data_IF_126662214849
#
_entry.id   IF_126662214849
#
_cell.length_a   1.000
_cell.length_b   1.000
_cell.length_c   1.000
_cell.angle_alpha   90.00
_cell.angle_beta   90.00
_cell.angle_gamma   90.00
#
_symmetry.space_group_name_H-M   'P 1'
#
loop_
_entity.id
_entity.type
_entity.pdbx_description
1 polymer ?
#
# COMPACT_ATOMS: atom_id res chain seq x y z
N UNK A 1 -19.02 -22.67 3.80
CA UNK A 1 -19.77 -24.37 4.04
C UNK A 1 -21.33 -23.72 4.43
N UNK A 2 -22.31 -23.56 3.75
CA UNK A 2 -23.70 -23.38 3.36
C UNK A 2 -24.68 -23.52 4.82
N UNK A 3 -24.15 -24.48 5.68
CA UNK A 3 -24.78 -24.81 7.01
C UNK A 3 -24.35 -23.49 7.61
N UNK A 4 -23.14 -23.52 7.81
CA UNK A 4 -22.84 -22.53 9.22
C UNK A 4 -22.96 -21.45 8.81
N UNK A 5 -23.26 -20.84 8.11
CA UNK A 5 -23.45 -19.29 7.06
C UNK A 5 -25.63 -19.28 7.45
N UNK A 6 -25.66 -20.60 7.17
CA UNK A 6 -27.47 -20.83 7.75
C UNK A 6 -27.36 -20.43 9.34
N UNK A 7 -26.89 -20.93 9.86
CA UNK A 7 -26.88 -20.89 11.24
C UNK A 7 -26.25 -19.35 11.84
N UNK A 8 -25.34 -18.99 11.30
CA UNK A 8 -24.94 -17.59 11.49
C UNK A 8 -25.99 -16.37 11.36
N UNK A 9 -26.46 -17.01 10.31
CA UNK A 9 -28.12 -16.08 9.86
C UNK A 9 -29.09 -15.81 10.93
N UNK A 10 -29.37 -16.89 11.32
CA UNK A 10 -30.51 -17.79 12.27
C UNK A 10 -29.93 -17.13 13.55
N UNK A 11 -28.73 -17.18 13.79
CA UNK A 11 -28.10 -16.58 14.96
C UNK A 11 -28.32 -14.83 15.49
N UNK A 12 -28.15 -14.34 14.17
CA UNK A 12 -28.07 -13.13 13.66
C UNK A 12 -29.67 -12.33 13.73
N UNK A 13 -30.26 -13.07 12.75
CA UNK A 13 -32.01 -12.77 13.28
C UNK A 13 -33.04 -12.75 14.40
N UNK A 14 -32.23 -13.82 15.17
CA UNK A 14 -32.84 -14.11 16.34
C UNK A 14 -33.09 -12.99 17.25
N UNK A 15 -31.25 -12.51 17.40
CA UNK A 15 -30.74 -11.80 18.08
C UNK A 15 -30.76 -10.30 17.74
N UNK A 16 -31.76 -10.38 16.90
CA UNK A 16 -32.20 -8.89 16.18
C UNK A 16 -30.94 -7.93 15.91
N UNK A 17 -29.80 -8.56 15.89
CA UNK A 17 -28.42 -7.69 15.22
C UNK A 17 -28.68 -6.94 14.01
N UNK A 18 -29.47 -7.16 12.83
CA UNK A 18 -30.01 -6.63 11.85
C UNK A 18 -29.60 -5.15 12.28
N UNK A 19 -30.70 -4.44 13.31
CA UNK A 19 -30.41 -3.27 13.84
C UNK A 19 -29.19 -2.16 14.02
N UNK A 20 -28.08 -3.16 14.18
CA UNK A 20 -26.90 -2.56 14.32
C UNK A 20 -25.89 -2.55 13.24
N UNK A 21 -26.64 -3.04 12.07
CA UNK A 21 -25.48 -3.23 10.91
C UNK A 21 -25.78 -2.19 9.94
N UNK A 22 -25.85 -0.85 10.73
CA UNK A 22 -26.07 0.77 9.34
C UNK A 22 -27.12 1.29 10.44
N UNK A 23 -26.77 2.63 9.78
CA UNK A 23 -27.27 3.94 10.53
C UNK A 23 -28.75 4.35 9.96
N UNK A 24 -28.45 3.65 8.40
CA UNK A 24 -30.20 3.52 8.23
C UNK A 24 -31.08 2.92 7.98
N UNK A 25 -32.44 3.01 8.67
CA UNK A 25 -33.15 2.27 8.11
C UNK A 25 -33.61 1.32 6.28
N UNK A 26 -32.68 1.88 5.80
CA UNK A 26 -32.98 1.52 4.11
C UNK A 26 -32.18 0.55 4.00
N UNK A 27 -31.15 -0.04 4.96
CA UNK A 27 -29.78 -0.80 4.69
C UNK A 27 -30.59 -2.14 4.97
N UNK A 28 -31.14 -2.64 4.50
CA UNK A 28 -31.57 -4.44 4.92
C UNK A 28 -30.27 -4.71 5.35
N UNK A 29 -30.55 -5.33 6.05
CA UNK A 29 -29.06 -6.85 6.18
C UNK A 29 -28.74 -7.39 5.16
N UNK A 30 -27.45 -7.47 4.94
CA UNK A 30 -27.15 -8.39 3.64
C UNK A 30 -25.94 -9.14 4.06
N UNK A 31 -26.23 -10.36 4.23
CA UNK A 31 -24.82 -12.00 4.60
C UNK A 31 -23.71 -11.05 3.72
N UNK A 32 -24.29 -10.90 1.92
CA UNK A 32 -22.94 -10.61 1.56
C UNK A 32 -22.39 -9.02 1.74
N UNK A 33 -22.82 -8.04 2.60
CA UNK A 33 -22.21 -6.86 2.78
C UNK A 33 -21.78 -6.89 3.99
N UNK A 34 -22.21 -7.76 5.20
CA UNK A 34 -21.40 -7.84 6.48
C UNK A 34 -19.95 -9.07 6.05
N UNK A 35 -20.01 -9.74 5.66
CA UNK A 35 -18.95 -10.17 5.09
C UNK A 35 -17.70 -9.72 4.05
N UNK A 36 -18.80 -9.30 3.40
CA UNK A 36 -17.67 -8.28 2.20
C UNK A 36 -17.81 -6.85 2.62
N UNK A 37 -17.85 -6.31 3.55
CA UNK A 37 -18.11 -5.40 3.64
C UNK A 37 -17.21 -3.63 2.94
N UNK A 38 -16.02 -4.46 2.86
CA UNK A 38 -14.80 -3.60 2.03
C UNK A 38 -15.32 -3.70 0.54
N UNK A 39 -16.17 -3.83 0.00
CA UNK A 39 -16.71 -4.31 -1.29
C UNK A 39 -17.50 -3.12 -1.50
N UNK A 40 -18.08 -2.10 -0.67
CA UNK A 40 -18.89 -1.02 -0.49
C UNK A 40 -18.97 0.29 0.42
N UNK A 41 -18.72 1.33 -0.51
CA UNK A 41 -18.84 2.89 0.07
C UNK A 41 -19.08 3.02 1.30
N UNK A 42 -20.97 2.14 1.14
CA UNK A 42 -21.32 2.74 2.64
C UNK A 42 -20.08 2.44 3.93
N UNK A 43 -19.40 1.45 4.03
CA UNK A 43 -18.91 1.11 4.99
C UNK A 43 -17.09 0.97 5.08
N UNK A 44 -16.70 1.39 3.92
CA UNK A 44 -15.42 1.31 3.61
C UNK A 44 -14.82 2.36 2.46
N UNK A 45 -13.54 3.21 2.36
CA UNK A 45 -13.51 3.53 1.32
C UNK A 45 -12.34 2.42 0.59
N UNK A 46 -12.32 1.11 0.78
CA UNK A 46 -11.37 0.33 -0.31
C UNK A 46 -10.03 0.22 -0.26
N UNK A 47 -9.50 0.12 -1.51
CA UNK A 47 -7.94 0.44 -1.17
C UNK A 47 -7.12 1.89 -0.86
N UNK A 48 -7.87 2.75 -0.56
CA UNK A 48 -7.10 4.13 -0.12
C UNK A 48 -7.32 3.91 1.54
N UNK A 49 -8.58 3.36 1.84
CA UNK A 49 -8.46 3.75 3.15
C UNK A 49 -7.85 2.31 3.93
N UNK A 50 -8.17 1.06 3.37
CA UNK A 50 -7.13 -0.69 3.52
C UNK A 50 -5.87 -0.65 3.30
N UNK A 51 -5.53 0.28 2.42
CA UNK A 51 -3.73 -0.20 2.17
C UNK A 51 -3.63 1.17 1.70
N UNK A 52 -3.74 1.99 0.98
CA UNK A 52 -2.77 3.20 0.95
C UNK A 52 -2.24 4.07 2.37
N UNK A 53 -3.46 3.85 3.29
CA UNK A 53 -3.02 4.85 4.70
C UNK A 53 -2.11 3.87 5.37
N UNK A 54 -1.55 2.41 5.24
CA UNK A 54 -0.36 1.67 5.63
C UNK A 54 0.75 2.04 4.62
N UNK A 55 0.39 2.28 3.57
CA UNK A 55 1.67 2.73 2.83
C UNK A 55 2.10 4.29 3.14
N UNK A 56 1.09 4.83 3.05
CA UNK A 56 1.38 6.61 3.41
C UNK A 56 1.91 6.52 4.69
N UNK A 57 1.45 6.07 5.41
CA UNK A 57 2.22 5.91 7.22
C UNK A 57 3.64 5.66 6.88
N UNK A 58 3.68 4.25 6.22
CA UNK A 58 5.56 3.90 6.27
C UNK A 58 5.93 5.15 5.60
N UNK A 59 5.82 5.62 4.32
CA UNK A 59 6.18 6.44 4.00
C UNK A 59 6.58 7.80 4.83
N UNK A 60 5.73 8.39 6.17
CA UNK A 60 5.35 9.34 6.82
C UNK A 60 6.43 9.17 7.83
N UNK A 61 6.98 8.12 8.05
CA UNK A 61 7.65 7.50 9.38
C UNK A 61 9.01 7.62 8.81
N UNK A 62 9.19 7.38 7.50
CA UNK A 62 10.77 7.04 7.04
C UNK A 62 11.12 8.82 6.52
N UNK A 63 10.13 9.27 6.05
CA UNK A 63 10.39 10.56 4.99
C UNK A 63 9.91 11.60 5.59
N UNK A 64 9.07 11.71 7.31
CA UNK A 64 8.40 12.90 7.78
C UNK A 64 7.51 13.93 6.93
N UNK A 65 6.96 13.21 5.94
CA UNK A 65 6.36 14.56 4.95
C UNK A 65 5.10 15.15 5.39
N UNK A 66 4.51 14.55 6.54
CA UNK A 66 3.22 15.07 6.90
C UNK A 66 2.26 15.46 5.66
N UNK A 67 1.31 16.14 5.68
CA UNK A 67 0.27 16.24 5.03
C UNK A 67 0.75 16.99 3.62
N UNK A 68 0.13 16.24 2.10
CA UNK A 68 0.38 16.60 1.16
C UNK A 68 -0.03 17.82 0.56
N UNK A 69 0.86 18.84 0.07
CA UNK A 69 -0.25 20.04 -1.08
C UNK A 69 -1.36 19.72 -1.64
N UNK A 70 -0.87 18.75 -2.29
CA UNK A 70 -1.97 18.01 -3.30
C UNK A 70 -2.38 16.59 -3.71
N UNK A 71 -3.37 15.82 -3.77
CA UNK A 71 -3.76 14.70 -3.88
C UNK A 71 -4.71 14.59 -5.26
N UNK A 72 -4.00 13.38 -6.41
CA UNK A 72 -4.92 13.45 -7.49
C UNK A 72 -4.91 11.87 -7.75
N UNK A 73 -5.99 11.26 -7.92
CA UNK A 73 -6.76 10.08 -7.95
C UNK A 73 -7.18 9.43 -9.40
N UNK A 74 -6.47 8.57 -9.64
CA UNK A 74 -7.53 7.32 -10.47
C UNK A 74 -7.42 5.65 -10.19
N UNK A 75 -8.91 5.68 -10.63
CA UNK A 75 -9.12 3.97 -10.28
C UNK A 75 -10.57 3.70 -11.11
N UNK A 76 -11.37 2.36 -10.31
CA UNK A 76 -12.07 2.11 -10.87
C UNK A 76 -12.68 0.11 -10.36
N UNK A 77 -13.72 -0.33 -10.95
CA UNK A 77 -14.18 -1.51 -10.58
C UNK A 77 -13.99 -2.13 -12.05
N UNK A 78 -12.98 -2.66 -12.38
CA UNK A 78 -12.49 -2.79 -14.02
C UNK A 78 -12.33 -4.70 -13.81
N UNK A 79 -11.73 -5.06 -12.95
CA UNK A 79 -11.72 -6.85 -12.83
C UNK A 79 -12.90 -7.54 -12.49
N UNK A 80 -13.37 -7.41 -10.98
CA UNK A 80 -14.48 -7.70 -9.90
C UNK A 80 -15.42 -7.19 -10.57
N UNK A 81 -16.22 -8.17 -11.00
CA UNK A 81 -17.56 -8.01 -11.47
C UNK A 81 -18.89 -8.68 -10.36
N UNK A 82 -18.81 -8.29 -8.74
CA UNK A 82 -19.15 -8.48 -8.03
C UNK A 82 -20.29 -7.83 -7.52
N UNK A 83 -20.75 -6.90 -8.38
CA UNK A 83 -21.73 -5.96 -7.70
C UNK A 83 -21.14 -4.80 -6.49
N UNK A 84 -19.52 -4.71 -6.49
CA UNK A 84 -19.03 -3.96 -5.35
C UNK A 84 -19.00 -2.39 -5.94
N UNK A 85 -19.10 -1.53 -5.08
CA UNK A 85 -18.95 -0.06 -5.30
C UNK A 85 -17.43 0.28 -5.29
N UNK A 86 -16.80 0.01 -4.28
CA UNK A 86 -15.06 0.47 -4.26
C UNK A 86 -14.40 0.26 -5.68
N UNK A 87 -13.22 0.83 -6.17
CA UNK A 87 -12.50 0.49 -6.72
C UNK A 87 -11.49 -0.74 -6.49
N UNK A 88 -11.79 -1.70 -7.41
CA UNK A 88 -10.48 -2.58 -7.44
C UNK A 88 -9.14 -2.49 -7.81
N UNK A 89 -9.14 -1.02 -8.51
CA UNK A 89 -7.89 -0.53 -9.28
C UNK A 89 -7.54 0.69 -8.15
N UNK A 90 -6.43 1.27 -7.96
CA UNK A 90 -6.57 2.68 -7.61
C UNK A 90 -4.61 3.18 -7.57
N UNK A 91 -4.66 4.33 -8.25
CA UNK A 91 -3.60 5.27 -8.62
C UNK A 91 -3.96 6.51 -7.85
N UNK A 92 -3.11 6.90 -7.26
CA UNK A 92 -2.80 8.10 -6.26
C UNK A 92 -1.57 8.66 -6.32
N UNK A 93 -1.03 10.20 -6.69
CA UNK A 93 -0.40 10.67 -7.20
C UNK A 93 0.09 12.14 -5.69
N UNK A 94 0.62 11.83 -4.65
CA UNK A 94 0.49 12.97 -3.72
C UNK A 94 1.74 14.02 -4.08
N UNK A 95 2.52 15.01 -3.92
CA UNK A 95 2.85 15.99 -4.03
C UNK A 95 3.19 16.97 -2.72
N UNK A 96 4.68 17.40 -2.54
CA UNK A 96 4.96 17.68 -1.57
C UNK A 96 5.98 18.96 -2.42
N UNK A 97 5.58 20.20 -2.97
CA UNK A 97 6.58 20.93 -3.97
C UNK A 97 7.12 21.77 -2.91
N UNK A 98 6.98 21.93 -1.56
CA UNK A 98 7.99 22.56 -1.25
C UNK A 98 9.24 21.89 -0.31
N UNK A 99 8.78 20.45 -0.60
CA UNK A 99 10.23 19.74 -0.01
C UNK A 99 10.67 18.38 -1.58
N UNK A 100 10.46 19.20 -3.09
CA UNK A 100 10.79 18.66 -4.37
C UNK A 100 10.45 17.33 -4.23
N UNK A 101 9.42 16.91 -3.61
CA UNK A 101 8.92 15.30 -3.39
C UNK A 101 7.76 14.98 -3.88
N UNK A 102 7.56 13.92 -4.50
CA UNK A 102 6.26 13.26 -5.12
C UNK A 102 6.10 11.70 -4.53
N UNK A 103 5.13 11.26 -4.30
CA UNK A 103 4.85 9.98 -3.78
C UNK A 103 4.15 9.57 -5.06
N UNK A 104 4.12 8.39 -5.87
CA UNK A 104 3.12 7.51 -6.22
C UNK A 104 2.45 5.84 -5.82
N UNK A 105 1.43 6.31 -5.40
CA UNK A 105 0.51 5.07 -5.27
C UNK A 105 -0.11 3.99 -6.50
N UNK A 106 0.19 2.83 -6.32
CA UNK A 106 -0.38 2.12 -7.49
C UNK A 106 -0.84 0.77 -6.95
N UNK A 107 -2.09 0.36 -6.70
CA UNK A 107 -2.54 -0.95 -5.76
C UNK A 107 -3.86 -1.47 -7.11
N UNK A 108 -4.00 -3.07 -6.99
CA UNK A 108 -4.80 -3.53 -7.66
C UNK A 108 -5.18 -4.85 -6.82
N UNK A 109 -6.06 -5.06 -6.81
CA UNK A 109 -6.44 -6.03 -6.17
C UNK A 109 -7.10 -7.48 -7.27
N UNK A 110 -6.56 -7.50 -8.75
CA UNK A 110 -6.88 -8.20 -9.43
C UNK A 110 -5.21 -9.36 -9.91
N UNK A 111 -4.16 -8.76 -8.46
CA UNK A 111 -2.68 -9.08 -9.25
C UNK A 111 -2.38 -9.75 -7.47
N UNK A 112 -1.45 -10.54 -7.75
CA UNK A 112 -0.81 -10.72 -6.57
C UNK A 112 0.59 -10.87 -6.53
N UNK A 113 1.27 -10.15 -7.74
CA UNK A 113 2.26 -9.59 -7.36
C UNK A 113 2.87 -8.78 -6.59
N UNK A 114 3.41 -9.00 -5.15
CA UNK A 114 4.23 -7.87 -4.75
C UNK A 114 5.57 -7.03 -5.56
N UNK A 115 5.51 -5.73 -4.94
CA UNK A 115 6.27 -4.39 -5.79
C UNK A 115 6.53 -3.75 -4.91
N UNK A 116 6.65 -4.26 -3.52
CA UNK A 116 7.97 -3.41 -2.57
C UNK A 116 7.41 -1.74 -2.52
N UNK A 117 8.47 -0.83 -2.19
CA UNK A 117 8.37 0.40 -1.97
C UNK A 117 9.63 1.12 -2.68
N UNK A 118 9.91 2.00 -3.41
CA UNK A 118 10.86 2.60 -3.78
C UNK A 118 11.06 3.36 -4.03
N UNK A 119 12.15 3.99 -3.09
CA UNK A 119 12.77 5.88 -2.95
C UNK A 119 13.75 5.73 -3.81
N UNK A 120 12.92 6.68 -4.12
CA UNK A 120 14.39 7.39 -5.39
C UNK A 120 15.01 8.66 -5.23
N UNK A 121 16.35 8.86 -5.08
CA UNK A 121 16.77 9.75 -4.61
C UNK A 121 17.82 10.32 -6.17
N UNK A 122 18.88 11.41 -6.09
CA UNK A 122 19.31 11.66 -6.80
C UNK A 122 20.79 11.08 -6.58
N UNK A 123 21.17 10.61 -5.63
CA UNK A 123 22.22 9.84 -5.61
C UNK A 123 22.16 8.29 -5.44
N UNK A 124 21.22 8.39 -4.97
CA UNK A 124 20.64 6.62 -4.55
C UNK A 124 19.53 6.22 -4.79
N UNK A 125 18.99 5.22 -4.72
CA UNK A 125 17.73 4.30 -4.80
C UNK A 125 17.52 3.16 -3.64
N UNK A 126 16.60 3.29 -2.71
CA UNK A 126 16.08 2.53 -1.58
C UNK A 126 15.40 1.44 -2.04
N UNK A 127 15.10 0.17 -2.39
CA UNK A 127 13.90 -0.52 -2.28
C UNK A 127 13.72 -1.11 -1.17
N UNK A 128 12.14 -1.21 -0.40
CA UNK A 128 12.23 -2.06 0.90
C UNK A 128 10.65 -2.33 -0.20
N UNK A 129 11.18 -4.37 0.18
CA UNK A 129 10.09 -5.23 0.21
C UNK A 129 10.74 -6.10 1.23
N UNK A 130 10.50 -7.68 0.49
CA UNK A 130 11.33 -8.21 1.95
C UNK A 130 12.77 -8.23 2.24
N UNK A 131 13.66 -7.53 1.45
CA UNK A 131 15.00 -7.15 2.19
C UNK A 131 14.38 -5.37 1.16
N UNK A 132 15.83 -4.85 2.55
CA UNK A 132 16.22 -3.59 2.27
C UNK A 132 17.37 -3.69 1.46
N UNK A 133 17.37 -2.74 0.16
CA UNK A 133 18.31 -2.42 -0.70
C UNK A 133 18.29 -1.41 -1.16
N UNK A 134 19.92 -0.96 -1.38
CA UNK A 134 20.07 0.59 -1.36
C UNK A 134 21.54 0.29 -2.86
N UNK A 135 21.02 0.60 -3.42
CA UNK A 135 21.54 1.17 -4.66
C UNK A 135 22.26 2.52 -5.50
N UNK A 136 23.66 2.87 -5.37
CA UNK A 136 23.86 4.23 -5.85
C UNK A 136 23.79 4.25 -7.27
N UNK A 137 23.11 5.51 -7.42
CA UNK A 137 22.86 6.07 -8.85
C UNK A 137 24.82 6.34 -9.71
N UNK A 138 24.29 5.81 -11.18
CA UNK A 138 25.72 5.75 -11.62
C UNK A 138 26.17 7.11 -11.65
N UNK A 139 24.93 8.52 -11.89
CA UNK A 139 25.61 9.76 -12.29
C UNK A 139 25.34 10.53 -10.78
N UNK A 140 25.80 9.85 -9.84
CA UNK A 140 25.59 10.23 -8.77
C UNK A 140 26.79 11.52 -8.32
N UNK A 141 26.90 12.37 -8.02
CA UNK A 141 27.92 13.52 -8.11
C UNK A 141 28.88 13.21 -7.01
N UNK A 142 27.41 13.02 -5.67
CA UNK A 142 28.28 13.00 -4.50
C UNK A 142 29.40 12.16 -4.10
N UNK A 143 29.16 11.19 -4.77
CA UNK A 143 29.68 9.66 -4.83
C UNK A 143 30.50 9.65 -5.80
N UNK A 144 30.68 10.49 -7.14
CA UNK A 144 31.53 10.18 -8.08
C UNK A 144 32.98 9.51 -7.86
N UNK A 145 34.06 10.40 -6.86
CA UNK A 145 34.61 9.90 -6.61
C UNK A 145 34.95 8.18 -6.68
N UNK A 146 34.27 7.99 -5.19
CA UNK A 146 34.13 6.57 -5.04
C UNK A 146 33.67 5.59 -5.93
N UNK A 147 32.96 5.73 -7.15
CA UNK A 147 32.27 5.20 -8.16
C UNK A 147 33.36 5.05 -9.19
N UNK A 148 34.25 6.12 -9.56
CA UNK A 148 35.52 5.77 -9.98
C UNK A 148 36.18 5.11 -10.08
N UNK A 149 36.75 4.91 -8.90
CA UNK A 149 37.74 4.56 -7.87
C UNK A 149 37.41 2.85 -8.04
N UNK A 150 36.12 2.26 -8.22
CA UNK A 150 35.20 1.24 -7.92
C UNK A 150 35.23 0.98 -6.60
N UNK A 151 35.13 1.42 -5.57
CA UNK A 151 34.76 1.10 -4.16
C UNK A 151 33.55 1.25 -4.09
N UNK A 152 32.18 1.77 -4.66
CA UNK A 152 31.41 1.65 -4.39
C UNK A 152 30.78 1.40 -5.86
N UNK A 153 29.97 0.13 -6.00
CA UNK A 153 29.23 -0.49 -7.17
C UNK A 153 27.77 0.26 -7.32
N UNK A 154 27.39 0.18 -8.83
CA UNK A 154 26.14 1.04 -9.74
C UNK A 154 25.47 -0.04 -10.27
N UNK A 155 25.74 -1.32 -10.25
CA UNK A 155 24.47 -2.29 -11.04
C UNK A 155 24.70 -3.45 -9.79
N UNK A 156 25.19 -3.11 -9.00
CA UNK A 156 24.50 -4.30 -7.71
C UNK A 156 23.93 -3.41 -6.44
N UNK A 157 23.22 -4.09 -5.52
CA UNK A 157 22.98 -2.97 -3.85
C UNK A 157 24.65 -3.19 -3.32
N UNK A 158 24.59 -2.28 -2.88
CA UNK A 158 25.77 -1.26 -1.97
C UNK A 158 26.02 -1.37 -0.72
N UNK A 159 24.31 -1.67 -0.07
CA UNK A 159 23.64 -2.13 1.00
C UNK A 159 22.66 -2.72 0.68
N UNK A 160 22.82 -4.15 1.62
CA UNK A 160 21.72 -4.83 2.00
C UNK A 160 21.26 -5.42 3.38
N UNK A 161 19.71 -5.69 3.41
CA UNK A 161 19.40 -5.96 4.67
C UNK A 161 18.46 -6.96 4.41
N UNK A 162 18.64 -8.30 5.08
CA UNK A 162 17.89 -9.03 5.37
C UNK A 162 17.00 -9.69 6.69
N UNK A 163 15.77 -9.38 6.83
CA UNK A 163 15.16 -9.33 8.14
C UNK A 163 15.21 -10.98 8.84
N UNK A 164 15.92 -11.02 10.36
CA UNK A 164 16.14 -12.57 10.57
C UNK A 164 17.90 -12.80 10.12
N UNK A 165 18.71 -12.36 9.81
CA UNK A 165 19.69 -12.05 9.33
C UNK A 165 20.46 -11.52 9.79
N UNK A 166 21.46 -11.76 10.74
CA UNK A 166 22.46 -11.16 11.41
C UNK A 166 23.59 -10.21 10.21
N UNK A 167 23.35 -8.60 10.34
CA UNK A 167 23.89 -7.96 8.87
C UNK A 167 25.27 -7.78 9.52
N UNK A 168 26.17 -9.24 9.74
CA UNK A 168 27.45 -9.21 9.97
C UNK A 168 28.54 -8.98 9.28
N UNK A 169 28.27 -8.51 7.67
CA UNK A 169 28.98 -8.96 6.24
C UNK A 169 28.68 -8.05 5.61
N UNK A 170 28.49 -7.08 5.61
CA UNK A 170 28.80 -5.99 3.87
C UNK A 170 29.42 -4.46 4.25
N UNK A 171 30.15 -4.60 4.85
CA UNK A 171 30.88 -2.70 4.87
C UNK A 171 32.57 -3.42 5.11
N UNK A 172 32.73 -3.83 3.78
CA UNK A 172 34.55 -3.62 4.04
C UNK A 172 34.87 -2.72 2.82
#
# INVERSE_FOLDING_TARGET
DPERIKEYMDYMTSNKLERYIGPDERSKFSLERFFRWRCWWDYSTGLSGDLLTHEYDAVNQIMHVGIPHSATSSGGVYFFKDGRTVPDVLQTTFEWPDRDLTMLYSATLASSRNRGKVFMGHDASMEVSNILAITVDQDSTRYADKIKEGIIPTDTPFYTYVPGQNSSDSVT
#
